data_IF_886869105593
#
_entry.id   IF_886869105593
#
_cell.length_a   1.000
_cell.length_b   1.000
_cell.length_c   1.000
_cell.angle_alpha   90.00
_cell.angle_beta   90.00
_cell.angle_gamma   90.00
#
_symmetry.space_group_name_H-M   'P 1'
#
loop_
_entity.id
_entity.type
_entity.pdbx_description
1 polymer ?
#
# COMPACT_ATOMS: atom_id res chain seq x y z
N UNK A 1 -1.42 -12.33 4.48
CA UNK A 1 -0.58 -11.39 3.83
C UNK A 1 1.28 -11.69 4.75
N UNK A 2 1.87 -12.27 3.93
CA UNK A 2 2.75 -12.61 4.48
C UNK A 2 3.99 -11.80 4.11
N UNK A 3 4.21 -11.04 2.82
CA UNK A 3 5.36 -10.50 2.30
C UNK A 3 4.45 -8.78 1.55
N UNK A 4 5.40 -7.88 2.06
CA UNK A 4 4.20 -6.45 1.89
C UNK A 4 5.49 -5.76 0.95
N UNK A 5 4.90 -4.48 0.63
CA UNK A 5 6.07 -3.87 -0.19
C UNK A 5 5.24 -2.55 -0.09
N UNK A 6 6.28 -1.76 0.23
CA UNK A 6 5.79 -0.58 0.75
C UNK A 6 6.74 1.23 -0.25
N UNK A 7 5.84 1.62 -0.98
CA UNK A 7 6.18 2.63 -1.93
C UNK A 7 6.17 3.69 -1.51
N UNK A 8 7.14 4.33 -0.95
CA UNK A 8 7.26 5.72 -0.66
C UNK A 8 8.79 6.45 -0.89
N UNK A 9 8.65 7.89 -1.44
CA UNK A 9 9.60 8.94 -1.73
C UNK A 9 10.27 8.71 -0.49
N UNK A 10 9.48 9.28 0.47
CA UNK A 10 9.98 10.18 1.84
C UNK A 10 10.75 9.14 2.98
N UNK A 11 12.06 9.12 2.70
CA UNK A 11 12.54 8.16 3.39
C UNK A 11 12.58 8.07 5.00
N UNK A 12 11.95 8.84 5.58
CA UNK A 12 11.82 9.25 7.01
C UNK A 12 10.25 8.44 7.27
N UNK A 13 9.37 9.01 6.37
CA UNK A 13 7.83 8.34 6.47
C UNK A 13 8.17 6.82 6.21
N UNK A 14 8.83 6.40 4.82
CA UNK A 14 9.28 5.37 4.97
C UNK A 14 10.05 4.36 5.98
N UNK A 15 10.57 4.73 6.72
CA UNK A 15 11.47 4.24 7.76
C UNK A 15 10.28 4.20 8.83
N UNK A 16 9.93 5.12 9.38
CA UNK A 16 8.39 5.73 10.26
C UNK A 16 7.49 4.24 9.95
N UNK A 17 7.11 3.95 8.44
CA UNK A 17 5.77 3.36 8.57
C UNK A 17 6.38 1.68 8.86
N UNK A 18 7.63 1.71 8.06
CA UNK A 18 8.43 0.52 8.46
C UNK A 18 8.54 -0.03 10.00
N UNK A 19 9.03 0.72 10.55
CA UNK A 19 9.35 0.37 12.06
C UNK A 19 7.93 0.09 12.86
N UNK A 20 6.74 0.76 12.25
CA UNK A 20 5.28 0.69 12.83
C UNK A 20 5.17 -0.94 12.65
N UNK A 21 5.12 -0.69 11.11
CA UNK A 21 4.20 -2.49 11.02
C UNK A 21 5.37 -3.29 11.70
N UNK A 22 6.25 -3.56 11.73
CA UNK A 22 7.19 -4.22 12.35
C UNK A 22 6.75 -4.49 13.28
N UNK A 23 7.07 -3.46 14.61
CA UNK A 23 6.64 -3.69 15.37
C UNK A 23 5.13 -4.28 16.38
N UNK A 24 4.18 -4.00 15.39
CA UNK A 24 2.83 -4.82 15.52
C UNK A 24 2.70 -6.15 15.21
N UNK A 25 3.42 -6.22 14.15
CA UNK A 25 3.41 -7.50 13.00
C UNK A 25 4.85 -7.89 12.64
N UNK A 26 5.21 -8.42 13.65
CA UNK A 26 6.63 -8.86 13.63
C UNK A 26 6.93 -10.14 12.59
N UNK A 27 6.07 -10.47 12.37
CA UNK A 27 6.29 -11.95 10.88
C UNK A 27 6.46 -11.42 9.30
N UNK A 28 5.74 -10.55 9.62
CA UNK A 28 5.73 -9.28 7.93
C UNK A 28 7.56 -9.75 7.89
N UNK A 29 6.88 -10.02 6.16
CA UNK A 29 8.78 -10.28 5.49
C UNK A 29 8.25 -8.37 4.78
N UNK A 30 9.36 -7.54 5.09
CA UNK A 30 8.68 -5.76 4.35
C UNK A 30 9.96 -5.78 3.56
N UNK A 31 9.30 -5.14 2.18
CA UNK A 31 10.24 -5.04 1.60
C UNK A 31 10.21 -3.26 1.32
N UNK A 32 10.54 -2.52 0.69
CA UNK A 32 10.69 -0.98 0.26
C UNK A 32 11.43 -1.01 -1.32
N UNK A 33 10.60 0.20 -1.70
CA UNK A 33 10.66 1.03 -3.05
C UNK A 33 10.48 2.42 -2.73
N UNK A 34 11.30 3.26 -3.41
CA UNK A 34 11.19 4.66 -3.69
C UNK A 34 10.41 5.51 -4.92
N UNK A 35 10.46 4.16 -5.92
CA UNK A 35 9.73 4.76 -7.20
C UNK A 35 9.05 3.86 -7.58
N UNK A 36 8.75 3.58 -9.01
CA UNK A 36 7.69 2.78 -9.71
C UNK A 36 8.62 2.10 -10.17
N UNK A 37 9.94 2.50 -10.81
CA UNK A 37 10.37 1.43 -11.11
C UNK A 37 11.11 0.11 -10.33
N UNK A 38 11.74 0.76 -9.10
CA UNK A 38 12.05 -0.05 -7.99
C UNK A 38 10.94 -0.82 -7.84
N UNK A 39 9.83 -0.32 -7.46
CA UNK A 39 8.56 -1.14 -6.60
C UNK A 39 7.98 -2.05 -8.13
N UNK A 40 8.64 -1.99 -9.38
CA UNK A 40 8.30 -2.86 -10.24
C UNK A 40 9.06 -3.93 -10.16
N UNK A 41 10.77 -3.60 -9.83
CA UNK A 41 11.65 -4.42 -9.64
C UNK A 41 11.77 -5.56 -8.63
N UNK A 42 11.11 -4.86 -7.72
CA UNK A 42 10.83 -6.07 -6.63
C UNK A 42 9.44 -6.83 -7.11
N UNK A 43 8.78 -6.55 -7.30
CA UNK A 43 7.29 -7.10 -7.55
C UNK A 43 8.04 -8.53 -8.69
N UNK A 44 8.81 -8.04 -9.73
CA UNK A 44 9.46 -9.53 -9.99
C UNK A 44 10.45 -10.19 -9.32
N UNK A 45 11.35 -9.56 -7.99
CA UNK A 45 12.26 -10.52 -7.72
C UNK A 45 10.98 -11.30 -6.60
N UNK A 46 10.32 -11.14 -6.09
CA UNK A 46 9.82 -11.11 -4.69
C UNK A 46 8.69 -11.74 -4.40
N UNK A 47 7.79 -11.23 -5.14
CA UNK A 47 6.44 -11.24 -5.83
C UNK A 47 5.61 -11.09 -4.13
N UNK A 48 5.54 -9.69 -3.45
CA UNK A 48 4.66 -9.49 -2.82
C UNK A 48 3.25 -9.75 -2.85
N UNK A 49 2.57 -9.78 -1.70
CA UNK A 49 1.10 -9.71 -1.82
C UNK A 49 0.44 -9.04 -1.84
N UNK A 50 0.65 -7.95 -1.30
CA UNK A 50 0.30 -6.76 -0.97
C UNK A 50 1.14 -5.71 -0.97
N UNK A 51 1.13 -4.57 -1.68
CA UNK A 51 1.82 -3.20 -1.77
C UNK A 51 0.64 -1.96 -1.04
N UNK A 52 1.64 -1.35 -0.19
CA UNK A 52 1.32 -0.32 0.25
C UNK A 52 1.69 1.41 -0.61
N UNK A 53 1.27 2.09 -1.24
CA UNK A 53 1.83 2.80 -2.25
C UNK A 53 1.56 3.92 -1.85
N UNK A 54 2.43 5.41 -1.99
CA UNK A 54 1.75 6.51 -1.89
C UNK A 54 1.34 7.13 -3.20
N UNK A 55 0.08 8.07 -2.92
CA UNK A 55 -0.02 8.26 -4.53
C UNK A 55 0.46 8.92 -5.04
N UNK A 56 1.50 10.09 -4.72
CA UNK A 56 2.14 10.57 -5.54
C UNK A 56 4.10 10.09 -4.44
N UNK A 57 4.35 10.04 -6.23
CA UNK A 57 6.29 9.26 -6.20
C UNK A 57 6.51 10.42 -7.71
N UNK A 58 8.19 10.04 -7.63
CA UNK A 58 8.91 10.87 -8.62
C UNK A 58 8.53 10.51 -9.82
N UNK A 59 8.57 11.47 -10.53
CA UNK A 59 8.20 10.81 -12.33
C UNK A 59 6.78 10.16 -12.65
N UNK A 60 6.11 9.63 -11.63
CA UNK A 60 4.75 9.06 -11.71
C UNK A 60 4.15 8.89 -10.58
N UNK A 61 2.93 8.34 -10.31
CA UNK A 61 2.18 7.87 -9.56
C UNK A 61 1.88 6.77 -8.89
N UNK A 62 1.08 6.83 -8.12
CA UNK A 62 0.68 5.69 -7.40
C UNK A 62 -0.25 4.64 -8.34
N UNK A 63 -1.06 5.63 -8.72
CA UNK A 63 -2.41 5.05 -9.95
C UNK A 63 -1.87 4.94 -11.42
N UNK A 64 -0.81 5.08 -11.60
CA UNK A 64 0.09 4.59 -12.82
C UNK A 64 0.83 2.99 -12.27
N UNK A 65 1.34 3.01 -11.01
CA UNK A 65 1.88 2.03 -10.52
C UNK A 65 0.94 1.26 -10.32
N UNK A 66 -0.45 1.19 -9.95
CA UNK A 66 -1.58 0.67 -9.74
C UNK A 66 -1.78 -0.71 -10.79
N UNK A 67 -2.14 0.58 -11.71
CA UNK A 67 -2.43 -0.05 -12.80
C UNK A 67 -1.87 -1.05 -13.74
N UNK A 68 -0.35 -0.82 -13.35
CA UNK A 68 0.66 -1.84 -13.82
C UNK A 68 0.63 -3.14 -13.59
N UNK A 69 0.34 -2.92 -11.98
CA UNK A 69 0.79 -3.99 -11.02
C UNK A 69 -0.57 -4.68 -10.97
N UNK A 70 -1.59 -4.29 -11.27
CA UNK A 70 -2.66 -5.12 -11.62
C UNK A 70 -3.04 -5.48 -12.64
N UNK A 71 -2.39 -5.04 -13.94
CA UNK A 71 -2.39 -5.65 -15.28
C UNK A 71 -1.47 -7.12 -15.02
N UNK A 72 0.08 -7.12 -14.39
CA UNK A 72 0.46 -8.42 -14.73
C UNK A 72 -0.02 -9.10 -13.33
N UNK A 73 -0.18 -8.55 -11.91
CA UNK A 73 -0.41 -9.56 -10.89
C UNK A 73 -1.51 -9.08 -10.39
N UNK A 74 -2.70 -9.41 -10.86
CA UNK A 74 -4.09 -9.19 -10.62
C UNK A 74 -4.67 -9.48 -9.61
N UNK A 75 -3.71 -10.66 -8.63
CA UNK A 75 -3.93 -11.23 -7.51
C UNK A 75 -3.35 -9.99 -6.60
N UNK A 76 -2.63 -9.16 -6.25
CA UNK A 76 -1.44 -9.05 -5.49
C UNK A 76 -2.51 -7.73 -4.97
N UNK A 77 -2.67 -7.43 -3.89
CA UNK A 77 -3.80 -6.01 -3.22
C UNK A 77 -2.72 -4.93 -3.06
N UNK A 78 -3.48 -4.35 -3.78
CA UNK A 78 -2.79 -2.88 -3.51
C UNK A 78 -3.61 -1.83 -2.78
N UNK A 79 -3.28 -0.99 -2.20
CA UNK A 79 -3.85 -0.35 -0.88
C UNK A 79 -2.67 1.31 -1.47
N UNK A 80 -3.70 2.16 -1.79
CA UNK A 80 -3.15 3.68 -1.85
C UNK A 80 -2.67 4.36 -0.61
N UNK A 81 -1.97 5.04 0.03
CA UNK A 81 -2.15 5.47 1.38
C UNK A 81 -1.50 6.89 0.81
N UNK A 82 -2.32 8.44 1.64
CA UNK A 82 -1.96 8.94 1.14
C UNK A 82 -2.34 10.46 1.87
N UNK A 83 -1.58 11.60 1.88
CA UNK A 83 -2.08 12.57 2.65
C UNK A 83 -3.51 13.21 1.87
N UNK A 84 -3.34 12.83 0.37
CA UNK A 84 -4.47 13.74 0.04
C UNK A 84 -6.04 13.21 0.01
N UNK A 85 -6.59 12.86 0.52
CA UNK A 85 -7.54 12.36 0.89
C UNK A 85 -8.94 12.83 0.61
N UNK A 86 -9.01 13.13 -0.74
CA UNK A 86 -9.97 14.02 -1.50
C UNK A 86 -10.99 13.23 -2.26
N UNK A 87 -12.29 13.30 -2.94
CA UNK A 87 -12.75 12.15 -3.42
C UNK A 87 -12.75 11.78 -4.84
N UNK A 88 -12.49 12.62 -5.45
CA UNK A 88 -11.58 12.91 -7.01
C UNK A 88 -10.72 11.59 -6.94
N UNK A 89 -9.42 11.65 -5.85
CA UNK A 89 -7.92 11.06 -5.83
C UNK A 89 -8.45 9.35 -5.53
N UNK A 90 -9.69 9.65 -4.91
CA UNK A 90 -10.61 7.99 -4.00
C UNK A 90 -10.88 7.66 -5.48
N UNK A 91 -11.82 8.13 -6.26
CA UNK A 91 -12.16 7.61 -7.14
C UNK A 91 -11.41 7.09 -8.35
N UNK A 92 -10.39 7.84 -8.82
CA UNK A 92 -9.24 7.34 -9.56
C UNK A 92 -8.36 6.29 -8.81
N UNK A 93 -8.53 6.10 -7.60
CA UNK A 93 -7.75 4.95 -7.30
C UNK A 93 -8.45 3.52 -7.78
N UNK A 94 -9.25 3.70 -7.31
CA UNK A 94 -10.71 2.68 -7.49
C UNK A 94 -10.47 2.45 -9.04
N UNK A 95 -10.88 2.73 -10.03
CA UNK A 95 -10.63 3.03 -11.49
C UNK A 95 -9.45 2.58 -11.52
N UNK A 96 -8.05 2.50 -11.23
CA UNK A 96 -6.89 2.49 -11.66
C UNK A 96 -6.87 0.55 -11.08
N UNK A 97 -7.92 0.52 -9.98
CA UNK A 97 -7.71 -1.13 -9.94
C UNK A 97 -7.28 -1.34 -8.18
N UNK A 98 -7.10 -0.20 -7.95
CA UNK A 98 -6.41 -0.27 -6.18
C UNK A 98 -7.93 -0.90 -5.46
N UNK A 99 -7.52 -1.85 -4.28
CA UNK A 99 -8.20 -2.62 -3.69
C UNK A 99 -8.63 -2.11 -2.46
N UNK A 100 -8.02 -0.96 -1.81
CA UNK A 100 -8.29 0.30 -0.70
C UNK A 100 -7.45 1.64 -0.94
N UNK A 101 -8.10 2.35 -0.39
CA UNK A 101 -7.79 4.02 -0.65
C UNK A 101 -7.59 4.31 1.12
N UNK A 102 -6.47 4.82 1.85
CA UNK A 102 -6.78 5.30 2.94
C UNK A 102 -5.81 6.57 3.25
N UNK A 103 -6.18 7.40 4.00
CA UNK A 103 -5.26 8.80 4.60
C UNK A 103 -4.14 8.19 5.65
N UNK A 104 -3.23 8.75 5.02
CA UNK A 104 -1.89 8.17 6.05
C UNK A 104 -2.32 8.03 7.60
N UNK A 105 -3.22 8.94 8.16
CA UNK A 105 -3.59 9.20 9.34
C UNK A 105 -4.28 7.99 10.35
N UNK A 106 -5.75 7.61 8.97
CA UNK A 106 -6.50 6.74 9.27
C UNK A 106 -5.27 5.05 8.98
N UNK A 107 -4.44 5.34 8.40
CA UNK A 107 -4.02 3.86 8.63
C UNK A 107 -2.72 3.54 9.63
N UNK A 108 -2.26 4.66 9.81
CA UNK A 108 -1.65 4.54 10.73
C UNK A 108 -2.11 4.31 12.41
N UNK A 109 -3.22 5.05 12.80
CA UNK A 109 -4.52 4.63 13.55
C UNK A 109 -5.08 2.95 13.55
N UNK A 110 -5.20 2.70 12.53
CA UNK A 110 -5.47 1.21 12.02
C UNK A 110 -4.15 0.05 12.30
N UNK A 111 -3.18 0.52 12.23
CA UNK A 111 -1.78 -0.02 12.61
C UNK A 111 -1.57 -0.21 14.07
N UNK A 112 -1.66 0.89 14.93
CA UNK A 112 -1.73 1.24 16.26
C UNK A 112 -2.54 0.72 17.12
N UNK A 113 -3.68 0.19 16.15
CA UNK A 113 -5.02 -0.83 16.86
C UNK A 113 -4.60 -2.01 16.72
N UNK A 114 -4.28 -2.66 15.82
CA UNK A 114 -3.88 -4.23 15.84
C UNK A 114 -2.61 -5.18 16.84
N UNK A 115 -3.54 -5.89 16.94
CA UNK A 115 -2.57 -7.03 17.68
C UNK A 115 -1.59 -7.64 16.53
N UNK A 116 -0.48 -8.24 17.03
CA UNK A 116 0.09 -8.97 16.59
C UNK A 116 -0.42 -10.37 15.64
N UNK A 117 -1.78 -10.75 15.87
CA UNK A 117 -2.15 -11.81 15.49
C UNK A 117 -3.15 -11.21 15.01
N UNK A 118 -3.81 -10.12 14.40
CA UNK A 118 -4.76 -9.34 13.46
C UNK A 118 -3.73 -9.32 12.57
N UNK A 119 -4.89 -9.35 11.03
CA UNK A 119 -4.19 -9.18 9.63
C UNK A 119 -4.58 -7.67 9.01
N UNK A 120 -3.84 -7.35 8.41
CA UNK A 120 -3.67 -5.90 7.62
C UNK A 120 -5.53 -6.00 7.15
N UNK A 121 -6.04 -6.96 6.12
CA UNK A 121 -6.74 -6.97 5.10
C UNK A 121 -8.16 -7.21 5.33
N UNK A 122 -8.13 -7.44 7.13
CA UNK A 122 -9.15 -7.80 7.84
C UNK A 122 -10.16 -6.70 7.96
N UNK A 123 -9.45 -4.96 8.18
CA UNK A 123 -10.25 -3.77 8.10
C UNK A 123 -10.50 -3.29 6.97
N UNK A 124 -11.65 -3.89 5.70
CA UNK A 124 -12.11 -3.27 4.72
C UNK A 124 -12.69 -2.30 4.72
N UNK A 125 -12.33 -1.41 4.07
CA UNK A 125 -12.56 -0.10 3.47
C UNK A 125 -12.86 0.20 2.21
N UNK A 126 -12.80 -1.15 1.67
CA UNK A 126 -12.88 -0.68 -0.15
C UNK A 126 -14.36 -0.48 -0.41
N UNK A 127 -14.75 0.51 -1.05
CA UNK A 127 -15.84 0.51 -0.71
C UNK A 127 -16.50 -0.19 -2.40
N UNK A 128 -15.58 -0.73 -3.13
CA UNK A 128 -16.09 -1.73 -4.21
C UNK A 128 -16.99 -2.78 -3.46
N UNK A 129 -16.20 -3.02 -2.51
CA UNK A 129 -16.80 -4.48 -1.89
C UNK A 129 -17.65 -4.22 -0.53
N UNK A 130 -17.98 -2.95 -0.50
CA UNK A 130 -19.17 -2.69 0.14
C UNK A 130 -20.50 -2.36 -0.42
N UNK A 131 -21.34 -3.43 0.27
CA UNK A 131 -22.87 -3.52 -0.13
C UNK A 131 -23.49 -2.03 -0.28
#
# INVERSE_FOLDING_TARGET
MKRILLVEDNVYFLQFLKETIQARLPSLDILEAKNVEEALLRMEAFSPDTIFTDLRLPGANGLELTQKIKAQYPETVVVIITNYDLPEYRQAAFQSGADHFVSKDSFLKMINSMSSDQQLEEDDSNPKGSP
#
